data_IF_943027335082
#
_entry.id   IF_943027335082
#
_cell.length_a   1.000
_cell.length_b   1.000
_cell.length_c   1.000
_cell.angle_alpha   90.00
_cell.angle_beta   90.00
_cell.angle_gamma   90.00
#
_symmetry.space_group_name_H-M   'P 1'
#
loop_
_entity.id
_entity.type
_entity.pdbx_description
1 polymer ?
#
# COMPACT_ATOMS: atom_id res chain seq x y z
N UNK A 1 18.17 13.08 5.16
CA UNK A 1 18.42 13.23 3.50
C UNK A 1 18.00 11.82 3.13
N UNK A 2 18.82 10.82 3.10
CA UNK A 2 18.00 9.38 2.57
C UNK A 2 16.81 8.62 2.87
N UNK A 3 16.20 9.20 4.27
CA UNK A 3 15.24 8.57 4.48
C UNK A 3 13.73 9.51 3.54
N UNK A 4 14.09 10.40 3.06
CA UNK A 4 12.91 11.16 1.94
C UNK A 4 13.60 10.15 0.65
N UNK A 5 14.57 9.56 0.77
CA UNK A 5 14.76 8.56 -0.99
C UNK A 5 13.70 7.31 -0.95
N UNK A 6 13.77 6.70 0.14
CA UNK A 6 13.06 5.38 -0.56
C UNK A 6 11.10 5.57 -0.08
N UNK A 7 10.84 6.66 0.52
CA UNK A 7 9.77 7.08 0.94
C UNK A 7 9.02 7.89 -0.21
N UNK A 8 10.16 8.63 -1.26
CA UNK A 8 9.99 9.97 -2.18
C UNK A 8 10.05 8.71 -3.28
N UNK A 9 10.89 7.24 -3.85
CA UNK A 9 10.84 6.48 -4.64
C UNK A 9 9.63 6.11 -4.68
N UNK A 10 8.96 5.90 -3.22
CA UNK A 10 7.23 4.78 -3.78
C UNK A 10 6.66 5.65 -3.73
N UNK A 11 7.12 6.91 -3.14
CA UNK A 11 6.03 8.46 -3.02
C UNK A 11 5.94 8.38 -4.78
N UNK A 12 6.82 9.44 -5.08
CA UNK A 12 6.65 9.59 -6.72
C UNK A 12 6.88 8.31 -8.03
N UNK A 13 7.38 7.24 -7.55
CA UNK A 13 6.67 6.36 -8.25
C UNK A 13 4.86 6.28 -8.54
N UNK A 14 4.25 6.11 -7.47
CA UNK A 14 3.13 6.39 -7.32
C UNK A 14 2.38 7.28 -7.69
N UNK A 15 2.61 8.83 -7.52
CA UNK A 15 2.14 9.95 -7.71
C UNK A 15 2.66 10.07 -9.45
N UNK A 16 3.72 9.69 -9.81
CA UNK A 16 4.19 10.04 -11.10
C UNK A 16 3.84 9.02 -12.48
N UNK A 17 3.72 7.47 -12.07
CA UNK A 17 3.55 6.23 -12.85
C UNK A 17 1.87 6.03 -12.91
N UNK A 18 1.82 5.99 -11.47
CA UNK A 18 -0.20 5.71 -11.75
C UNK A 18 -1.12 6.34 -12.25
N UNK A 19 -1.53 8.01 -12.21
CA UNK A 19 -2.12 8.66 -12.85
C UNK A 19 -1.99 8.64 -14.23
N UNK A 20 -0.86 8.72 -14.73
CA UNK A 20 0.51 9.19 -16.14
C UNK A 20 -0.52 7.39 -16.55
N UNK A 21 0.22 6.60 -16.10
CA UNK A 21 0.16 5.29 -16.43
C UNK A 21 -1.46 4.97 -17.01
N UNK A 22 -2.87 5.35 -16.20
CA UNK A 22 -4.27 4.84 -16.20
C UNK A 22 -4.19 5.85 -17.43
N UNK A 23 -3.98 7.05 -17.44
CA UNK A 23 -4.50 8.14 -18.64
C UNK A 23 -3.87 7.44 -19.92
N UNK A 24 -2.69 7.13 -19.98
CA UNK A 24 -2.36 6.85 -21.19
C UNK A 24 -2.84 5.65 -21.79
N UNK A 25 -2.99 4.54 -21.03
CA UNK A 25 -3.89 3.04 -20.99
C UNK A 25 -5.44 3.70 -21.45
N UNK A 26 -5.95 4.18 -20.99
CA UNK A 26 -7.58 4.59 -21.49
C UNK A 26 -7.27 5.01 -22.61
N UNK A 27 -6.69 6.13 -22.86
CA UNK A 27 -6.67 6.77 -24.46
C UNK A 27 -5.98 5.66 -25.25
N UNK A 28 -5.16 4.52 -24.72
CA UNK A 28 -4.91 3.43 -25.98
C UNK A 28 -6.04 2.49 -26.21
N UNK A 29 -7.26 2.89 -24.94
CA UNK A 29 -8.00 1.57 -25.05
C UNK A 29 -9.15 2.50 -26.17
N UNK A 30 -9.48 3.98 -25.95
CA UNK A 30 -10.17 4.41 -26.63
C UNK A 30 -10.10 4.52 -28.28
N UNK A 31 -8.51 4.64 -28.63
CA UNK A 31 -8.03 4.46 -29.79
C UNK A 31 -8.15 3.30 -30.71
N UNK A 32 -8.76 1.87 -30.40
CA UNK A 32 -8.63 1.22 -30.62
C UNK A 32 -10.03 0.36 -31.17
N UNK A 33 -10.95 1.46 -31.81
CA UNK A 33 -12.41 1.46 -32.39
C UNK A 33 -13.41 0.62 -31.51
N UNK A 34 -12.73 -0.33 -31.18
CA UNK A 34 -14.16 -1.74 -30.42
C UNK A 34 -14.12 -1.02 -28.98
N UNK A 35 -14.95 -0.85 -28.21
CA UNK A 35 -15.34 -0.26 -27.17
C UNK A 35 -15.19 -1.53 -25.83
N UNK A 36 -14.02 -1.81 -25.67
CA UNK A 36 -13.69 -2.66 -24.31
C UNK A 36 -14.36 -2.78 -23.39
N UNK A 37 -15.78 -2.14 -22.96
CA UNK A 37 -16.53 -2.08 -21.94
C UNK A 37 -16.51 -3.08 -20.84
N UNK A 38 -15.94 -4.51 -21.29
CA UNK A 38 -15.98 -5.77 -19.93
C UNK A 38 -14.57 -5.35 -19.40
N UNK A 39 -13.61 -4.68 -20.68
CA UNK A 39 -12.32 -4.89 -19.89
C UNK A 39 -12.27 -3.29 -18.99
N UNK A 40 -12.85 -2.25 -19.11
CA UNK A 40 -12.76 -1.46 -18.22
C UNK A 40 -13.64 -2.15 -17.08
N UNK A 41 -14.67 -2.37 -16.93
CA UNK A 41 -15.45 -2.78 -15.98
C UNK A 41 -14.82 -3.61 -15.26
N UNK A 42 -14.01 -4.59 -15.71
CA UNK A 42 -13.31 -5.75 -15.15
C UNK A 42 -11.77 -5.06 -14.33
N UNK A 43 -11.52 -3.89 -15.26
CA UNK A 43 -10.51 -3.65 -14.15
C UNK A 43 -10.69 -2.53 -13.36
N UNK A 44 -11.68 -2.06 -13.40
CA UNK A 44 -13.06 -0.71 -12.48
C UNK A 44 -12.91 -2.04 -11.03
N UNK A 45 -13.91 -3.51 -11.67
CA UNK A 45 -13.95 -4.01 -10.16
C UNK A 45 -13.02 -4.36 -9.97
N UNK A 46 -11.84 -4.78 -10.09
CA UNK A 46 -10.79 -5.95 -9.90
C UNK A 46 -9.84 -4.41 -8.92
N UNK A 47 -9.79 -3.09 -9.42
CA UNK A 47 -9.27 -2.34 -8.52
C UNK A 47 -9.90 -2.28 -6.94
N UNK A 48 -11.21 -2.29 -6.73
CA UNK A 48 -11.76 -1.89 -5.94
C UNK A 48 -11.77 -3.20 -4.96
N UNK A 49 -12.29 -4.41 -5.48
CA UNK A 49 -12.15 -5.91 -5.70
C UNK A 49 -10.64 -5.97 -4.76
N UNK A 50 -9.69 -5.97 -4.98
CA UNK A 50 -8.02 -6.00 -4.71
C UNK A 50 -7.67 -4.96 -3.32
N UNK A 51 -8.40 -3.69 -3.81
CA UNK A 51 -7.94 -2.92 -2.65
C UNK A 51 -8.81 -3.28 -1.34
N UNK A 52 -10.35 -3.63 -1.36
CA UNK A 52 -11.26 -4.69 -0.10
C UNK A 52 -9.92 -5.56 0.22
N UNK A 53 -9.78 -6.43 -0.25
CA UNK A 53 -9.09 -7.91 -0.45
C UNK A 53 -7.58 -7.75 0.24
N UNK A 54 -6.92 -6.75 0.19
CA UNK A 54 -5.53 -5.91 0.91
C UNK A 54 -5.89 -5.98 2.10
N UNK A 55 -7.38 -5.34 2.66
CA UNK A 55 -7.56 -5.01 3.66
C UNK A 55 -7.20 -6.57 4.60
N UNK A 56 -8.59 -7.74 4.56
CA UNK A 56 -8.13 -8.78 4.53
C UNK A 56 -7.19 -9.34 4.94
N UNK A 57 -6.20 -9.60 4.07
CA UNK A 57 -4.71 -10.00 3.58
C UNK A 57 -3.60 -9.19 4.59
N UNK A 58 -3.85 -7.75 4.77
CA UNK A 58 -2.78 -7.29 5.73
C UNK A 58 -3.41 -7.32 7.55
N UNK A 59 -4.87 -7.44 7.59
CA UNK A 59 -5.00 -8.25 8.82
C UNK A 59 -4.76 -10.05 8.99
N UNK A 60 -4.75 -10.80 8.40
CA UNK A 60 -4.57 -11.76 8.85
C UNK A 60 -2.76 -11.76 8.37
N UNK A 61 -2.31 -11.42 8.23
CA UNK A 61 -0.25 -11.02 7.84
C UNK A 61 -0.14 -10.72 8.72
N UNK A 62 -0.58 -9.45 9.58
CA UNK A 62 -0.45 -9.46 10.77
C UNK A 62 -0.93 -10.29 11.70
N UNK A 63 -1.61 -10.95 11.79
CA UNK A 63 -1.88 -11.72 12.89
C UNK A 63 -1.17 -13.24 13.00
N UNK A 64 -0.87 -13.51 11.57
CA UNK A 64 -0.43 -14.82 11.34
C UNK A 64 0.83 -15.17 11.11
N UNK A 65 1.50 -13.87 10.27
CA UNK A 65 2.64 -13.68 10.03
C UNK A 65 4.20 -13.09 11.00
N UNK A 66 3.42 -11.85 10.90
CA UNK A 66 4.24 -10.77 11.60
C UNK A 66 4.15 -10.53 13.08
N UNK A 67 3.14 -11.50 13.67
CA UNK A 67 3.32 -11.55 14.98
C UNK A 67 3.81 -13.07 15.43
N UNK A 68 4.01 -13.51 14.79
CA UNK A 68 4.09 -14.98 14.34
C UNK A 68 5.45 -15.54 14.46
N UNK A 69 5.59 -15.82 13.06
CA UNK A 69 7.27 -16.59 12.33
C UNK A 69 8.09 -15.18 11.89
N UNK A 70 7.16 -14.05 11.73
CA UNK A 70 8.27 -13.04 11.34
C UNK A 70 8.13 -11.96 12.37
N UNK A 71 7.92 -12.20 13.28
CA UNK A 71 8.53 -11.68 14.66
C UNK A 71 9.59 -10.47 14.40
N UNK A 72 10.55 -11.14 14.56
CA UNK A 72 12.22 -10.82 14.52
C UNK A 72 12.19 -9.40 13.71
N UNK A 73 11.59 -9.60 12.58
CA UNK A 73 11.20 -8.44 11.35
C UNK A 73 10.77 -7.34 12.03
N UNK A 74 9.88 -8.20 12.62
CA UNK A 74 8.43 -6.79 12.55
C UNK A 74 9.11 -6.38 14.30
N UNK A 75 9.32 -6.55 15.03
CA UNK A 75 10.36 -5.73 16.42
C UNK A 75 10.87 -4.53 16.21
N UNK A 76 11.22 -4.64 14.93
CA UNK A 76 11.97 -3.32 15.09
C UNK A 76 11.17 -1.97 14.95
N UNK A 77 9.51 -2.29 13.96
CA UNK A 77 8.40 -1.94 14.21
C UNK A 77 7.77 -1.11 15.64
N UNK A 78 8.20 -1.72 16.41
CA UNK A 78 7.44 -2.37 17.40
C UNK A 78 8.45 -0.98 18.88
N UNK A 79 9.95 -0.60 18.13
CA UNK A 79 10.88 -0.07 19.27
C UNK A 79 10.84 1.07 18.81
N UNK A 80 11.93 1.87 19.44
CA UNK A 80 11.85 3.36 19.41
C UNK A 80 12.98 3.42 18.08
N UNK A 81 12.71 4.33 16.95
CA UNK A 81 13.61 4.18 15.60
C UNK A 81 14.83 4.68 16.17
N UNK A 82 16.08 3.74 15.68
CA UNK A 82 17.44 4.07 15.74
C UNK A 82 18.00 4.40 14.27
N UNK A 83 17.25 4.30 13.22
CA UNK A 83 17.83 5.12 12.27
C UNK A 83 17.48 4.98 10.85
N UNK A 84 17.44 5.48 9.69
CA UNK A 84 16.52 5.28 9.04
C UNK A 84 16.01 4.20 8.00
N UNK A 85 16.18 3.33 8.07
CA UNK A 85 16.02 1.70 7.79
C UNK A 85 15.53 0.82 8.74
N UNK A 86 14.34 0.64 8.96
CA UNK A 86 13.73 -0.66 9.62
C UNK A 86 13.56 -1.94 8.78
N UNK A 87 14.09 -2.95 9.67
CA UNK A 87 13.92 -4.53 9.16
C UNK A 87 12.12 -4.64 8.84
N UNK A 88 11.55 -3.87 9.12
CA UNK A 88 9.66 -4.17 8.90
C UNK A 88 9.67 -3.29 7.65
N UNK A 89 10.79 -2.29 7.01
CA UNK A 89 10.52 -1.72 5.32
C UNK A 89 10.29 -3.02 4.66
N UNK A 90 11.39 -3.79 5.01
CA UNK A 90 10.98 -5.25 3.84
C UNK A 90 9.76 -5.68 3.55
N UNK A 91 8.73 -5.64 4.58
CA UNK A 91 7.13 -5.82 4.33
C UNK A 91 6.80 -4.93 3.14
N UNK A 92 6.66 -3.66 3.22
CA UNK A 92 6.30 -2.69 2.31
C UNK A 92 7.17 -3.10 0.78
N UNK A 93 8.41 -3.72 0.66
CA UNK A 93 9.10 -4.03 -0.75
C UNK A 93 8.57 -5.11 -1.01
N UNK A 94 8.37 -6.39 -0.57
CA UNK A 94 7.48 -7.48 -0.61
C UNK A 94 5.98 -7.29 -1.16
N UNK A 95 6.04 -6.27 -0.59
CA UNK A 95 4.03 -6.24 -1.08
C UNK A 95 4.07 -5.21 -2.13
N UNK A 96 4.98 -4.18 -2.47
CA UNK A 96 5.12 -3.44 -3.65
C UNK A 96 5.32 -4.14 -4.61
N UNK A 97 6.66 -5.37 -4.86
CA UNK A 97 7.05 -6.32 -5.73
C UNK A 97 5.97 -6.46 -7.05
N UNK A 98 4.77 -6.90 -6.09
CA UNK A 98 3.92 -7.86 -6.80
C UNK A 98 2.95 -6.85 -7.18
N UNK A 99 3.06 -5.57 -6.87
CA UNK A 99 2.01 -4.40 -7.29
C UNK A 99 2.70 -3.52 -8.18
N UNK A 100 3.79 -3.88 -8.28
CA UNK A 100 4.38 -3.08 -10.29
C UNK A 100 4.19 -3.90 -10.95
N UNK A 101 4.43 -5.36 -10.75
CA UNK A 101 4.63 -6.25 -11.29
C UNK A 101 3.34 -6.11 -12.60
N UNK A 102 2.31 -6.57 -11.69
CA UNK A 102 0.90 -6.37 -12.29
C UNK A 102 0.38 -5.33 -13.27
N UNK A 103 0.92 -4.07 -12.50
CA UNK A 103 0.76 -2.58 -13.37
C UNK A 103 1.71 -2.77 -14.66
N UNK A 104 2.95 -3.15 -14.48
CA UNK A 104 3.66 -3.33 -15.47
C UNK A 104 3.37 -4.16 -16.49
N UNK A 105 2.75 -5.31 -16.72
CA UNK A 105 1.96 -6.35 -17.39
C UNK A 105 0.67 -5.78 -17.90
N UNK A 106 0.21 -5.04 -17.23
CA UNK A 106 -1.01 -4.59 -17.40
C UNK A 106 -0.95 -3.46 -18.24
N UNK A 107 0.30 -2.33 -18.54
CA UNK A 107 0.38 -1.76 -19.11
C UNK A 107 0.75 -1.67 -20.36
N UNK A 108 1.83 -2.98 -20.51
CA UNK A 108 2.48 -3.28 -22.42
C UNK A 108 1.94 -4.20 -22.57
N UNK A 109 0.89 -4.86 -22.57
CA UNK A 109 -0.15 -6.27 -22.90
C UNK A 109 -1.57 -5.29 -22.81
N UNK A 110 -2.34 -5.67 -24.11
CA UNK A 110 -3.52 -5.07 -24.48
C UNK A 110 -4.29 -6.60 -24.44
N UNK A 111 -5.54 -5.96 -24.37
CA UNK A 111 -6.43 -6.99 -23.85
C UNK A 111 -7.40 -7.31 -22.27
N UNK A 112 -8.40 -8.05 -22.21
CA UNK A 112 -8.98 -8.34 -21.10
C UNK A 112 -8.00 -8.68 -19.67
N UNK A 113 -7.19 -9.77 -20.00
CA UNK A 113 -6.46 -10.23 -18.90
C UNK A 113 -5.73 -9.16 -18.36
N UNK A 114 -4.73 -8.66 -19.29
CA UNK A 114 -3.79 -7.45 -18.53
C UNK A 114 -4.87 -6.50 -18.14
N UNK A 115 -5.89 -5.84 -18.21
CA UNK A 115 -6.67 -4.77 -18.07
C UNK A 115 -7.33 -5.72 -16.67
N UNK A 116 -6.86 -6.98 -16.45
CA UNK A 116 -7.96 -7.37 -15.22
C UNK A 116 -6.27 -7.40 -13.86
N UNK A 117 -5.38 -7.73 -14.47
CA UNK A 117 -4.10 -6.97 -13.75
C UNK A 117 -3.49 -6.03 -13.65
N UNK A 118 -3.90 -4.71 -14.64
CA UNK A 118 -3.68 -4.05 -14.36
C UNK A 118 -4.36 -3.06 -13.18
N UNK A 119 -6.01 -3.85 -12.79
CA UNK A 119 -6.58 -3.14 -12.07
C UNK A 119 -6.44 -3.84 -10.48
N UNK A 120 -6.10 -4.99 -10.74
CA UNK A 120 -5.53 -5.87 -9.36
C UNK A 120 -4.05 -4.59 -9.01
N UNK A 121 -3.41 -4.35 -9.76
CA UNK A 121 -1.94 -3.97 -9.66
C UNK A 121 -2.15 -2.16 -8.81
N UNK A 122 -3.61 -1.79 -9.45
CA UNK A 122 -4.01 -0.43 -8.94
C UNK A 122 -4.30 -1.06 -7.57
N UNK A 123 -5.32 -1.15 -7.72
CA UNK A 123 -6.31 -1.72 -5.84
C UNK A 123 -4.98 -2.11 -4.93
N UNK A 124 -3.99 -2.74 -5.23
CA UNK A 124 -2.78 -2.64 -4.41
C UNK A 124 -2.11 -1.75 -4.00
N UNK A 125 -1.63 -0.74 -4.66
CA UNK A 125 -1.57 0.27 -5.08
C UNK A 125 -1.84 1.59 -3.82
N UNK A 126 -3.25 1.65 -4.13
CA UNK A 126 -4.09 2.61 -3.60
C UNK A 126 -4.54 1.91 -1.74
N UNK A 127 -4.47 1.22 -1.54
CA UNK A 127 -4.66 0.35 -0.48
C UNK A 127 -3.33 0.34 0.04
N UNK A 128 -1.94 0.12 -0.03
CA UNK A 128 -0.29 0.30 0.23
C UNK A 128 -0.20 1.46 0.31
N UNK A 129 -0.56 2.73 -0.37
CA UNK A 129 -0.79 4.25 -0.71
C UNK A 129 -1.27 4.48 0.73
N UNK A 130 -2.69 3.94 0.85
CA UNK A 130 -3.32 4.64 2.84
C UNK A 130 -2.75 3.99 3.32
N UNK A 131 -2.12 2.81 3.25
CA UNK A 131 -1.44 2.35 5.08
C UNK A 131 -0.32 3.13 4.76
N UNK A 132 0.38 4.01 3.87
CA UNK A 132 1.85 4.49 3.86
C UNK A 132 1.19 5.77 4.55
N UNK A 133 0.40 6.72 3.87
CA UNK A 133 -0.18 7.78 4.72
C UNK A 133 -0.76 7.88 6.01
N UNK A 134 -1.65 7.00 6.39
CA UNK A 134 -2.46 6.47 7.97
C UNK A 134 -1.55 5.78 8.69
N UNK A 135 -0.81 4.65 8.50
CA UNK A 135 -0.32 3.69 9.59
C UNK A 135 1.12 4.80 9.91
N UNK A 136 1.92 4.87 8.57
CA UNK A 136 3.47 5.24 8.55
C UNK A 136 3.37 6.76 9.35
N UNK A 137 2.09 7.25 8.17
CA UNK A 137 2.03 9.14 8.54
C UNK A 137 1.66 9.74 9.11
N UNK A 138 0.41 9.19 9.67
CA UNK A 138 -0.63 9.72 10.66
C UNK A 138 -0.30 9.14 12.09
N UNK A 139 0.06 7.24 12.45
CA UNK A 139 0.43 7.13 13.46
C UNK A 139 1.39 7.03 13.88
N UNK A 140 2.50 6.53 13.13
CA UNK A 140 3.71 6.62 13.45
C UNK A 140 4.66 7.94 13.10
N UNK A 141 3.60 9.05 12.60
CA UNK A 141 4.75 10.29 12.27
C UNK A 141 5.50 10.17 11.80
N UNK A 142 5.85 9.66 10.64
CA UNK A 142 6.96 8.96 10.26
C UNK A 142 7.19 10.12 8.85
N UNK A 143 6.20 10.80 8.73
CA UNK A 143 6.28 12.03 7.58
C UNK A 143 5.11 12.73 7.51
N UNK A 144 5.11 14.09 7.48
CA UNK A 144 4.10 15.05 7.46
C UNK A 144 2.97 14.32 6.86
N UNK A 145 2.05 14.61 6.92
CA UNK A 145 0.72 14.21 6.15
C UNK A 145 -0.31 15.17 5.58
N UNK A 146 -0.04 16.31 5.84
CA UNK A 146 -0.50 17.19 5.29
C UNK A 146 -2.09 17.48 6.30
N UNK A 147 -3.02 18.01 5.15
CA UNK A 147 -4.35 18.27 5.98
C UNK A 147 -5.00 17.13 6.34
N UNK A 148 -4.86 16.02 6.01
CA UNK A 148 -5.14 14.15 6.21
C UNK A 148 -5.12 14.39 8.12
N UNK A 149 -3.78 15.10 8.60
CA UNK A 149 -3.53 15.28 10.32
C UNK A 149 -4.94 15.69 10.97
N UNK A 150 -5.65 16.37 10.13
CA UNK A 150 -6.75 17.28 10.67
C UNK A 150 -7.84 16.64 10.90
N UNK A 151 -7.90 15.49 10.60
CA UNK A 151 -9.45 14.55 10.52
C UNK A 151 -9.56 13.99 11.47
N UNK A 152 -10.63 14.21 12.14
CA UNK A 152 -11.27 13.50 13.66
C UNK A 152 -10.95 12.66 13.86
N UNK A 153 -11.86 11.15 12.92
CA UNK A 153 -11.51 9.91 12.53
C UNK A 153 -10.28 9.76 12.45
N UNK A 154 -9.33 9.77 11.58
CA UNK A 154 -8.15 9.43 11.40
C UNK A 154 -7.55 9.75 12.96
N UNK A 155 -7.49 10.62 13.27
CA UNK A 155 -7.16 11.00 14.56
C UNK A 155 -6.92 9.78 15.82
N UNK A 156 -9.09 9.61 15.87
CA UNK A 156 -9.03 8.65 16.90
C UNK A 156 -8.87 6.79 16.14
N UNK A 157 -8.52 6.59 15.06
CA UNK A 157 -8.02 5.38 14.66
C UNK A 157 -6.20 5.38 14.92
N UNK A 158 -6.07 6.38 14.58
CA UNK A 158 -4.29 6.80 14.74
C UNK A 158 -4.25 6.73 16.94
N UNK A 159 -5.08 7.03 17.31
CA UNK A 159 -5.03 6.97 18.73
C UNK A 159 -5.40 5.52 19.33
N UNK A 160 -6.51 5.10 18.85
CA UNK A 160 -6.38 3.16 18.99
C UNK A 160 -5.39 2.53 18.64
N UNK A 161 -5.23 3.29 17.75
CA UNK A 161 -3.57 1.73 17.03
C UNK A 161 -2.42 2.26 18.09
N UNK A 162 -2.12 3.37 18.63
CA UNK A 162 -0.75 3.94 19.47
C UNK A 162 -1.20 3.03 20.78
N UNK A 163 -2.04 2.82 21.44
CA UNK A 163 -2.93 1.96 22.49
C UNK A 163 -2.56 0.53 22.03
N UNK A 164 -3.26 -0.26 20.94
CA UNK A 164 -2.84 -1.29 20.94
C UNK A 164 -1.10 -1.30 20.52
N UNK A 165 -0.50 -0.81 20.38
CA UNK A 165 0.75 -1.10 20.05
C UNK A 165 1.56 -0.98 21.07
N UNK A 166 1.01 -0.19 21.97
CA UNK A 166 1.65 -0.23 23.27
C UNK A 166 1.10 -1.51 24.35
N UNK A 167 0.05 -1.70 24.49
CA UNK A 167 -0.53 -2.80 25.00
C UNK A 167 0.16 -4.64 24.65
N UNK A 168 0.72 -4.59 22.95
CA UNK A 168 1.11 -5.69 22.84
C UNK A 168 2.50 -5.86 22.85
N UNK A 169 3.34 -4.58 22.94
CA UNK A 169 4.54 -4.41 23.63
C UNK A 169 4.80 -4.55 24.68
N UNK A 170 4.07 -4.17 25.85
CA UNK A 170 4.09 -4.69 26.97
C UNK A 170 3.65 -6.11 27.46
N UNK A 171 3.24 -7.05 26.64
CA UNK A 171 2.60 -8.15 26.68
C UNK A 171 3.40 -9.45 26.34
N UNK A 172 4.13 -8.50 25.09
CA UNK A 172 5.20 -9.40 24.51
C UNK A 172 6.76 -9.26 25.45
N UNK A 173 6.65 -8.00 25.68
CA UNK A 173 8.44 -7.67 26.15
C UNK A 173 8.66 -8.36 28.01
N UNK A 174 7.39 -8.61 28.78
CA UNK A 174 6.98 -9.41 29.68
C UNK A 174 7.11 -10.56 29.87
N UNK A 175 6.78 -11.04 28.57
CA UNK A 175 7.61 -12.99 28.80
C UNK A 175 8.61 -13.43 28.46
#
# INVERSE_FOLDING_TARGET
MYLSCCCNYVKRWYHFNGCRGCFYRFLSQMEGGEFHALEMLGTFALSIGAAVGMEFWARWAHKALWHASLWHMRESHHRAREGPFELNDVFAIINAVPAIALLSYGFFDNGLIPGLCFGAGLGITVFGMACMFVHDGLVHRRFLVGPIAGVAVLQRVAAAHQVQISIFTFIIIKR
#
